data_IF_615832297898
#
_entry.id   IF_615832297898
#
_cell.length_a   1.000
_cell.length_b   1.000
_cell.length_c   1.000
_cell.angle_alpha   90.00
_cell.angle_beta   90.00
_cell.angle_gamma   90.00
#
_symmetry.space_group_name_H-M   'P 1'
#
loop_
_entity.id
_entity.type
_entity.pdbx_description
1 polymer ?
#
# COMPACT_ATOMS: atom_id res chain seq x y z
N UNK A 1 4.71 -15.00 -37.04
CA UNK A 1 4.70 -14.80 -35.50
C UNK A 1 5.73 -13.73 -35.48
N UNK A 2 4.85 -13.06 -34.49
CA UNK A 2 5.74 -11.77 -34.31
C UNK A 2 6.62 -11.45 -33.56
N UNK A 3 7.95 -11.57 -33.53
CA UNK A 3 9.40 -11.15 -32.89
C UNK A 3 8.76 -10.62 -31.48
N UNK A 4 8.88 -11.28 -30.35
CA UNK A 4 9.26 -10.13 -29.45
C UNK A 4 10.07 -9.09 -29.41
N UNK A 5 9.66 -7.86 -28.88
CA UNK A 5 10.72 -6.63 -29.15
C UNK A 5 11.74 -7.18 -28.51
N UNK A 6 12.87 -6.77 -28.88
CA UNK A 6 14.15 -7.51 -27.89
C UNK A 6 14.59 -6.42 -26.81
N UNK A 7 13.65 -5.69 -26.20
CA UNK A 7 13.46 -5.23 -25.17
C UNK A 7 12.94 -6.10 -23.95
N UNK A 8 12.00 -7.09 -24.29
CA UNK A 8 12.02 -8.50 -23.26
C UNK A 8 12.84 -9.32 -23.04
N UNK A 9 14.26 -9.09 -24.34
CA UNK A 9 15.30 -10.94 -24.18
C UNK A 9 15.69 -10.71 -22.94
N UNK A 10 15.71 -9.67 -21.95
CA UNK A 10 16.40 -10.01 -20.73
C UNK A 10 15.83 -11.35 -19.51
N UNK A 11 14.24 -11.30 -19.81
CA UNK A 11 13.33 -11.93 -18.83
C UNK A 11 13.06 -13.64 -19.54
N UNK A 12 14.03 -14.10 -18.42
CA UNK A 12 13.84 -15.78 -18.11
C UNK A 12 12.68 -16.15 -17.64
N UNK A 13 11.65 -17.03 -18.31
CA UNK A 13 11.19 -17.43 -18.26
C UNK A 13 10.21 -16.95 -17.34
N UNK A 14 9.04 -15.89 -17.56
CA UNK A 14 8.49 -15.21 -17.21
C UNK A 14 7.20 -15.41 -16.80
N UNK A 15 6.64 -15.08 -15.51
CA UNK A 15 5.44 -15.66 -15.14
C UNK A 15 4.31 -15.19 -15.75
N UNK A 16 2.82 -15.58 -15.47
CA UNK A 16 2.07 -15.85 -16.50
C UNK A 16 1.28 -14.16 -16.43
N UNK A 17 1.64 -13.56 -15.30
CA UNK A 17 1.06 -12.03 -15.22
C UNK A 17 2.06 -11.65 -16.35
N UNK A 18 3.68 -11.37 -16.42
CA UNK A 18 4.43 -10.46 -16.64
C UNK A 18 4.52 -11.15 -18.47
N UNK A 19 4.12 -12.70 -19.00
CA UNK A 19 3.67 -12.66 -20.51
C UNK A 19 2.41 -12.03 -20.70
N UNK A 20 1.63 -11.45 -19.80
CA UNK A 20 0.21 -10.76 -20.23
C UNK A 20 0.85 -9.19 -20.50
N UNK A 21 1.52 -8.67 -20.11
CA UNK A 21 2.12 -7.04 -19.79
C UNK A 21 2.59 -7.45 -21.16
N UNK A 22 3.72 -8.51 -21.45
CA UNK A 22 4.34 -8.39 -22.65
C UNK A 22 3.89 -8.50 -23.40
N UNK A 23 2.83 -9.48 -23.88
CA UNK A 23 1.93 -9.33 -24.89
C UNK A 23 1.17 -8.42 -25.25
N UNK A 24 0.69 -7.58 -24.24
CA UNK A 24 -0.40 -6.42 -24.64
C UNK A 24 0.25 -5.05 -24.85
N UNK A 25 1.85 -5.22 -24.85
CA UNK A 25 2.75 -4.11 -24.83
C UNK A 25 3.22 -4.35 -26.51
N UNK A 26 3.29 -5.46 -26.81
CA UNK A 26 3.81 -5.97 -27.96
C UNK A 26 2.62 -5.56 -28.69
N UNK A 27 1.13 -5.85 -28.39
CA UNK A 27 0.52 -5.41 -29.61
C UNK A 27 0.15 -4.42 -29.73
N UNK A 28 0.45 -3.46 -28.68
CA UNK A 28 0.39 -1.99 -28.86
C UNK A 28 0.86 -1.44 -29.83
N UNK A 29 2.27 -1.48 -30.07
CA UNK A 29 3.36 -1.66 -30.67
C UNK A 29 3.28 -1.78 -32.01
N UNK A 30 2.47 -3.03 -32.21
CA UNK A 30 1.85 -3.77 -33.60
C UNK A 30 0.92 -2.76 -33.90
N UNK A 31 0.20 -2.32 -33.30
CA UNK A 31 -1.00 -1.83 -33.74
C UNK A 31 -0.90 -0.25 -33.93
N UNK A 32 0.43 0.43 -33.56
CA UNK A 32 0.70 1.77 -33.59
C UNK A 32 0.35 2.22 -34.75
N UNK A 33 -0.05 3.28 -35.21
CA UNK A 33 -0.32 3.70 -36.51
C UNK A 33 0.88 4.59 -36.89
N UNK A 34 0.59 5.17 -38.48
CA UNK A 34 1.59 5.74 -38.84
C UNK A 34 2.08 7.25 -38.17
N UNK A 35 0.33 7.80 -37.94
CA UNK A 35 0.53 9.21 -37.52
C UNK A 35 1.23 9.15 -36.11
N UNK A 36 0.79 8.27 -35.47
CA UNK A 36 1.91 8.01 -34.09
C UNK A 36 3.21 7.90 -34.40
N UNK A 37 4.12 7.00 -35.13
CA UNK A 37 5.27 6.52 -35.81
C UNK A 37 5.89 8.56 -36.06
N UNK A 38 4.64 8.82 -36.79
CA UNK A 38 5.16 10.47 -37.23
C UNK A 38 5.33 11.34 -36.17
N UNK A 39 4.27 11.38 -34.78
CA UNK A 39 4.14 12.04 -34.05
C UNK A 39 5.43 11.82 -32.93
N UNK A 40 5.61 10.47 -33.00
CA UNK A 40 7.16 10.75 -32.63
C UNK A 40 8.05 10.48 -33.05
N UNK A 41 8.69 10.88 -34.03
CA UNK A 41 9.89 11.42 -35.05
C UNK A 41 10.02 12.72 -34.91
N UNK A 42 8.33 13.40 -34.57
CA UNK A 42 8.60 14.69 -34.09
C UNK A 42 9.41 15.00 -32.86
N UNK A 43 8.60 14.18 -32.03
CA UNK A 43 9.54 14.29 -30.34
C UNK A 43 10.94 14.28 -30.87
N UNK A 44 11.30 13.03 -31.56
CA UNK A 44 12.99 12.55 -31.20
C UNK A 44 13.64 13.72 -32.10
N UNK A 45 13.04 14.01 -33.21
CA UNK A 45 14.09 15.26 -33.87
C UNK A 45 14.16 16.60 -33.32
N UNK A 46 13.11 17.02 -32.18
CA UNK A 46 12.88 18.00 -31.86
C UNK A 46 13.90 17.83 -30.27
N UNK A 47 13.92 16.27 -29.73
CA UNK A 47 15.55 16.34 -28.92
C UNK A 47 16.91 16.87 -29.39
N UNK A 48 17.19 15.95 -30.60
CA UNK A 48 18.29 16.14 -31.20
C UNK A 48 18.69 17.33 -31.74
N UNK A 49 17.55 18.45 -31.75
CA UNK A 49 18.24 19.79 -31.38
C UNK A 49 18.71 20.07 -30.81
N UNK A 50 18.95 19.59 -29.19
CA UNK A 50 19.38 19.87 -28.20
C UNK A 50 18.91 21.70 -27.59
N UNK A 51 18.20 21.94 -28.01
CA UNK A 51 17.28 23.21 -27.53
C UNK A 51 16.57 22.19 -26.17
N UNK A 52 17.03 22.70 -24.97
CA UNK A 52 16.10 22.34 -23.47
C UNK A 52 14.85 23.26 -23.49
N UNK A 53 14.23 22.77 -23.49
CA UNK A 53 12.59 23.21 -23.64
C UNK A 53 11.50 21.59 -22.83
N UNK A 54 10.25 22.10 -22.84
CA UNK A 54 9.78 21.32 -22.71
C UNK A 54 7.93 21.62 -23.48
N UNK A 55 7.29 20.73 -23.26
CA UNK A 55 5.92 20.49 -24.15
C UNK A 55 4.80 19.40 -23.05
N UNK A 56 3.39 19.84 -23.37
CA UNK A 56 2.96 18.87 -23.16
C UNK A 56 2.22 18.63 -24.38
N UNK A 57 2.16 16.95 -24.00
CA UNK A 57 1.91 15.79 -25.35
C UNK A 57 0.97 14.85 -25.09
N UNK A 58 -0.14 14.77 -25.38
CA UNK A 58 -1.24 13.91 -25.53
C UNK A 58 -0.07 12.75 -26.24
N UNK A 59 -0.08 11.74 -25.23
CA UNK A 59 0.40 10.22 -25.39
C UNK A 59 -0.38 9.38 -25.97
N UNK A 60 -0.37 8.61 -26.80
CA UNK A 60 -1.72 7.48 -27.26
C UNK A 60 -0.47 6.68 -27.15
N UNK A 61 -1.84 5.33 -26.63
CA UNK A 61 -0.62 4.06 -26.73
C UNK A 61 0.23 3.65 -27.70
N UNK A 62 -0.46 4.03 -28.78
CA UNK A 62 0.80 2.98 -29.84
C UNK A 62 2.14 4.25 -29.65
N UNK A 63 1.79 5.57 -29.73
CA UNK A 63 3.01 6.62 -29.37
C UNK A 63 4.18 6.05 -28.08
N UNK A 64 3.16 5.99 -27.06
CA UNK A 64 3.72 4.94 -25.59
C UNK A 64 4.46 3.95 -26.14
N UNK A 65 3.98 2.96 -26.90
CA UNK A 65 4.44 1.61 -27.21
C UNK A 65 6.00 1.84 -27.64
N UNK A 66 5.84 2.82 -29.26
CA UNK A 66 7.27 3.51 -30.13
C UNK A 66 8.21 3.70 -29.21
N UNK A 67 8.04 4.14 -28.12
CA UNK A 67 8.91 5.39 -27.23
C UNK A 67 9.46 3.91 -26.42
N UNK A 68 8.57 3.17 -25.48
CA UNK A 68 8.99 2.22 -24.99
C UNK A 68 10.07 1.26 -25.59
N UNK A 69 9.21 0.84 -26.82
CA UNK A 69 10.07 -0.29 -27.32
C UNK A 69 11.52 0.18 -28.41
N UNK A 70 11.79 1.19 -28.96
CA UNK A 70 12.47 1.54 -30.39
C UNK A 70 13.84 2.72 -29.05
N UNK A 71 12.93 3.18 -28.32
CA UNK A 71 13.63 4.94 -27.63
C UNK A 71 14.38 4.24 -26.13
N UNK A 72 14.25 3.51 -25.73
CA UNK A 72 14.38 3.01 -24.02
C UNK A 72 15.26 2.16 -24.15
N UNK A 73 16.58 2.97 -24.56
CA UNK A 73 17.97 2.21 -24.62
C UNK A 73 19.24 2.56 -23.51
N UNK A 74 19.16 3.76 -22.74
CA UNK A 74 19.69 4.23 -21.90
C UNK A 74 19.09 3.87 -20.28
N UNK A 75 18.12 3.46 -19.96
CA UNK A 75 17.14 3.59 -19.11
C UNK A 75 17.97 2.35 -18.02
N UNK A 76 17.27 2.07 -16.69
CA UNK A 76 17.94 1.01 -15.73
C UNK A 76 16.65 -0.28 -16.27
N UNK A 77 16.86 -1.42 -15.48
CA UNK A 77 15.80 -2.82 -15.81
C UNK A 77 14.83 -1.95 -15.84
N UNK A 78 14.14 -2.87 -16.36
CA UNK A 78 12.80 -2.46 -16.76
C UNK A 78 11.41 -3.36 -15.74
N UNK A 79 10.77 -2.99 -14.63
CA UNK A 79 9.70 -3.28 -13.97
C UNK A 79 8.71 -3.45 -14.72
N UNK A 80 7.75 -4.65 -14.69
CA UNK A 80 6.57 -4.98 -15.05
C UNK A 80 5.68 -5.15 -13.85
N UNK A 81 6.05 -4.72 -12.95
CA UNK A 81 5.51 -4.39 -11.32
C UNK A 81 4.97 -2.57 -11.51
N UNK A 82 5.75 -2.10 -11.75
CA UNK A 82 5.91 -0.94 -11.94
C UNK A 82 4.85 -0.49 -13.17
N UNK A 83 5.44 -0.94 -14.34
CA UNK A 83 4.36 -0.69 -15.48
C UNK A 83 3.06 -1.25 -15.23
N UNK A 84 2.59 -2.25 -14.75
CA UNK A 84 1.27 -2.92 -13.75
C UNK A 84 0.67 -1.55 -12.75
N UNK A 85 1.54 -1.00 -11.72
CA UNK A 85 0.98 0.21 -11.35
C UNK A 85 0.65 1.66 -12.11
N UNK A 86 1.31 1.85 -13.09
CA UNK A 86 1.13 3.28 -13.59
C UNK A 86 -0.64 2.90 -15.15
N UNK A 87 -0.03 1.54 -14.87
CA UNK A 87 -1.08 0.97 -16.21
C UNK A 87 -2.66 1.05 -15.27
N UNK A 88 -2.86 0.39 -14.18
CA UNK A 88 -4.12 0.84 -13.02
C UNK A 88 -4.32 2.02 -12.96
N UNK A 89 -3.16 3.27 -12.34
CA UNK A 89 -3.82 4.43 -11.87
C UNK A 89 -4.41 5.06 -13.12
N UNK A 90 -4.26 5.05 -14.42
CA UNK A 90 -4.81 4.96 -15.81
C UNK A 90 -5.58 4.64 -15.65
N UNK A 91 -5.90 3.40 -15.92
CA UNK A 91 -7.31 2.87 -15.97
C UNK A 91 -8.30 2.93 -14.82
N UNK A 92 -8.21 3.40 -13.75
CA UNK A 92 -8.57 3.36 -12.81
C UNK A 92 -9.09 4.87 -12.69
N UNK A 93 -8.46 5.96 -13.41
CA UNK A 93 -8.86 7.48 -13.46
C UNK A 93 -7.97 8.05 -12.22
N UNK A 94 -6.66 7.18 -12.00
CA UNK A 94 -6.32 8.02 -10.44
C UNK A 94 -4.84 8.39 -11.17
N UNK A 95 -4.91 9.07 -12.64
CA UNK A 95 -3.94 9.55 -13.01
C UNK A 95 -4.48 10.97 -13.15
N UNK A 96 -3.30 11.72 -12.66
CA UNK A 96 -3.00 13.08 -12.49
C UNK A 96 -2.15 14.01 -13.23
N UNK A 97 -2.48 15.10 -14.46
CA UNK A 97 -1.42 15.16 -14.65
C UNK A 97 -0.16 16.16 -13.82
N UNK A 98 0.88 15.48 -14.13
CA UNK A 98 1.79 17.02 -13.70
C UNK A 98 3.15 17.26 -14.42
N UNK A 99 3.99 17.92 -14.08
CA UNK A 99 5.65 18.29 -14.37
C UNK A 99 6.02 17.19 -14.59
N UNK A 100 5.65 15.85 -14.12
CA UNK A 100 6.66 14.69 -13.93
C UNK A 100 5.94 13.98 -15.21
N UNK A 101 6.89 13.61 -16.29
CA UNK A 101 6.38 12.99 -17.47
C UNK A 101 7.94 12.18 -18.03
N UNK A 102 7.82 12.50 -19.68
CA UNK A 102 9.03 11.49 -20.41
C UNK A 102 10.19 12.90 -20.39
N UNK A 103 11.34 12.44 -20.57
CA UNK A 103 12.80 13.21 -20.95
C UNK A 103 13.83 12.70 -22.04
N UNK A 104 14.05 13.18 -22.89
CA UNK A 104 14.53 13.04 -24.08
C UNK A 104 16.09 13.69 -23.81
N UNK A 105 16.99 12.53 -24.29
CA UNK A 105 18.73 13.12 -24.74
C UNK A 105 18.63 13.91 -26.08
N UNK A 106 19.76 14.55 -25.75
CA UNK A 106 19.92 15.05 -27.28
C UNK A 106 20.30 13.92 -28.35
N UNK A 107 20.08 12.44 -27.97
CA UNK A 107 20.44 11.38 -28.68
C UNK A 107 18.95 11.18 -29.50
N UNK A 108 18.22 11.41 -29.10
CA UNK A 108 16.54 11.50 -29.24
C UNK A 108 16.27 10.16 -28.14
N UNK A 109 16.85 9.51 -27.49
CA UNK A 109 16.51 8.44 -26.82
C UNK A 109 16.25 8.80 -25.23
N UNK A 110 14.87 7.93 -24.91
CA UNK A 110 14.20 8.17 -23.73
C UNK A 110 15.44 8.55 -22.37
N UNK A 111 15.30 8.99 -21.62
CA UNK A 111 16.21 9.27 -20.23
C UNK A 111 15.53 9.17 -18.89
N UNK A 112 14.23 8.73 -19.21
CA UNK A 112 13.19 9.31 -18.21
C UNK A 112 11.83 9.06 -18.57
N UNK A 113 10.73 8.50 -17.65
CA UNK A 113 9.48 7.85 -17.64
C UNK A 113 8.97 6.25 -18.24
N UNK A 114 10.36 5.36 -18.36
CA UNK A 114 10.51 3.90 -19.02
C UNK A 114 8.78 3.28 -18.79
N UNK A 115 8.54 3.50 -17.48
CA UNK A 115 7.29 3.00 -16.61
C UNK A 115 6.08 3.58 -16.85
N UNK A 116 6.29 5.13 -17.51
CA UNK A 116 5.21 5.91 -17.12
C UNK A 116 4.54 5.49 -18.79
N UNK A 117 5.49 5.59 -19.97
CA UNK A 117 4.85 4.88 -20.93
C UNK A 117 5.29 3.39 -21.20
N UNK A 118 5.61 2.85 -20.73
CA UNK A 118 5.19 1.45 -20.99
C UNK A 118 3.68 1.14 -20.23
N UNK A 119 2.89 2.16 -18.86
CA UNK A 119 2.24 2.04 -18.27
C UNK A 119 0.75 3.15 -19.30
N UNK A 120 1.15 3.99 -19.84
CA UNK A 120 0.16 4.06 -21.18
C UNK A 120 -0.05 3.27 -22.12
N UNK A 121 0.95 2.59 -22.55
CA UNK A 121 0.71 1.70 -23.59
C UNK A 121 0.04 0.37 -22.62
N UNK A 122 -0.25 -0.02 -21.40
CA UNK A 122 -0.78 -1.54 -21.12
C UNK A 122 -1.82 -0.85 -20.53
N UNK A 123 -2.36 0.34 -20.52
CA UNK A 123 -3.94 0.95 -20.52
C UNK A 123 -4.63 0.78 -21.26
N UNK A 124 -4.02 1.38 -22.55
CA UNK A 124 -4.55 1.84 -23.67
C UNK A 124 -5.67 2.77 -23.60
N UNK A 125 -5.40 3.80 -23.19
CA UNK A 125 -5.36 5.07 -23.02
C UNK A 125 -4.88 6.14 -23.31
N UNK A 126 -5.08 7.24 -24.20
CA UNK A 126 -4.52 8.20 -24.20
C UNK A 126 -4.11 9.02 -22.97
N UNK A 127 -3.10 9.38 -22.52
CA UNK A 127 -3.20 10.84 -21.59
C UNK A 127 -2.37 12.04 -21.75
N UNK A 128 -2.54 12.95 -21.16
CA UNK A 128 -1.49 14.35 -21.60
C UNK A 128 -0.17 13.97 -20.50
N UNK A 129 0.37 14.08 -20.92
CA UNK A 129 2.06 14.23 -20.40
C UNK A 129 3.17 15.18 -20.79
N UNK A 130 3.87 15.28 -19.61
CA UNK A 130 4.43 16.62 -19.86
C UNK A 130 6.18 15.84 -20.52
N UNK A 131 7.04 16.31 -21.68
CA UNK A 131 7.74 15.82 -21.92
C UNK A 131 8.89 17.00 -22.33
N UNK A 132 9.79 17.25 -21.84
CA UNK A 132 11.47 17.19 -21.69
C UNK A 132 12.65 17.06 -22.53
N UNK A 133 12.47 17.93 -23.39
CA UNK A 133 14.02 17.81 -24.53
C UNK A 133 15.41 18.33 -24.19
N UNK A 134 16.06 17.98 -25.04
CA UNK A 134 17.43 18.53 -25.34
C UNK A 134 18.54 18.26 -24.08
N UNK A 135 18.62 16.92 -23.17
CA UNK A 135 19.03 16.95 -22.03
C UNK A 135 20.44 15.91 -22.55
N UNK A 136 21.90 16.05 -21.97
CA UNK A 136 22.70 15.89 -22.23
C UNK A 136 22.53 14.45 -21.15
N UNK A 137 23.71 13.15 -21.94
CA UNK A 137 23.33 12.14 -21.31
C UNK A 137 23.95 12.07 -19.64
N UNK A 138 24.95 12.97 -19.11
CA UNK A 138 25.15 12.80 -17.98
C UNK A 138 23.83 13.39 -17.04
N UNK A 139 22.75 13.88 -17.23
CA UNK A 139 21.89 14.15 -16.41
C UNK A 139 21.45 12.92 -15.86
N UNK A 140 20.95 11.79 -16.60
CA UNK A 140 20.19 10.48 -16.39
C UNK A 140 20.55 10.45 -15.03
N UNK A 141 22.01 10.34 -14.39
CA UNK A 141 22.48 10.49 -12.79
C UNK A 141 21.88 10.79 -12.04
N UNK A 142 21.36 12.35 -12.33
CA UNK A 142 20.66 13.35 -11.52
C UNK A 142 18.75 12.91 -11.43
N UNK A 143 18.56 12.29 -12.34
CA UNK A 143 16.66 12.02 -12.43
C UNK A 143 16.65 11.47 -10.86
N UNK A 144 15.35 11.66 -10.30
CA UNK A 144 14.87 10.70 -9.30
C UNK A 144 15.29 10.21 -8.20
N UNK A 145 16.92 11.18 -7.91
CA UNK A 145 17.75 10.94 -7.07
C UNK A 145 16.86 11.02 -5.66
N UNK A 146 15.69 12.19 -5.53
CA UNK A 146 15.16 12.59 -4.33
C UNK A 146 14.81 11.40 -3.24
N UNK A 147 13.93 11.97 -2.45
CA UNK A 147 13.48 11.30 -1.33
C UNK A 147 11.91 10.84 -1.64
N UNK A 148 11.06 9.51 -1.99
CA UNK A 148 10.55 9.23 -1.86
C UNK A 148 8.86 9.49 -0.98
N UNK A 149 8.21 10.32 -1.29
CA UNK A 149 7.33 10.76 -0.23
C UNK A 149 6.34 9.29 0.47
N UNK A 150 6.38 9.57 1.48
CA UNK A 150 5.30 8.22 2.02
C UNK A 150 3.63 9.29 2.45
N UNK A 151 2.93 8.24 1.95
CA UNK A 151 1.55 8.61 2.46
C UNK A 151 1.46 9.58 3.99
N UNK A 152 1.82 9.79 4.87
CA UNK A 152 2.30 10.75 5.78
C UNK A 152 3.12 12.39 4.92
N UNK A 153 3.46 12.26 4.18
CA UNK A 153 3.78 12.94 3.76
C UNK A 153 2.93 13.66 2.63
N UNK A 154 2.07 12.70 1.93
CA UNK A 154 1.14 13.72 0.99
C UNK A 154 0.09 14.22 2.12
N UNK A 155 -0.59 13.78 2.88
CA UNK A 155 -1.47 14.03 4.37
C UNK A 155 -0.96 15.26 5.01
N UNK A 156 0.39 15.78 5.08
CA UNK A 156 0.78 17.28 5.60
C UNK A 156 0.86 17.77 4.56
N UNK A 157 0.75 17.50 3.66
CA UNK A 157 0.41 19.03 2.34
C UNK A 157 -0.89 19.50 2.86
N UNK A 158 -0.72 20.72 3.32
CA UNK A 158 -2.22 21.67 3.38
C UNK A 158 -2.78 20.75 5.00
N UNK A 159 -2.16 20.48 5.42
CA UNK A 159 -2.94 20.41 6.82
C UNK A 159 -4.22 19.54 6.40
N UNK A 160 -4.21 18.24 5.36
CA UNK A 160 -5.32 17.70 5.57
C UNK A 160 -5.95 16.67 6.86
N UNK A 161 -5.25 16.08 7.50
CA UNK A 161 -5.72 15.75 8.90
C UNK A 161 -4.28 15.64 9.58
N UNK A 162 -4.81 15.55 10.64
CA UNK A 162 -3.86 15.88 12.58
C UNK A 162 -2.94 14.38 11.86
N UNK A 163 -2.01 14.43 12.53
CA UNK A 163 -0.95 13.63 13.37
C UNK A 163 -0.63 12.28 11.77
N UNK A 164 -0.16 12.84 10.99
CA UNK A 164 -0.89 11.79 9.36
C UNK A 164 0.64 10.59 9.17
N UNK A 165 1.64 11.21 10.36
CA UNK A 165 2.77 9.74 10.59
C UNK A 165 2.03 8.85 11.45
N UNK A 166 1.36 9.21 12.33
CA UNK A 166 0.66 8.36 13.25
C UNK A 166 -0.61 7.67 13.05
N UNK A 167 -1.10 8.19 12.37
CA UNK A 167 -2.38 7.59 11.10
C UNK A 167 -1.72 6.59 10.45
N UNK A 168 -0.95 6.86 9.46
CA UNK A 168 -0.29 6.36 8.74
C UNK A 168 0.66 4.88 9.63
N UNK A 169 0.81 4.72 10.44
CA UNK A 169 1.51 3.35 11.44
C UNK A 169 0.11 2.50 11.77
N UNK A 170 -1.00 3.45 12.55
CA UNK A 170 -1.82 2.49 12.83
C UNK A 170 -2.71 2.22 11.66
N UNK A 171 -3.17 2.55 10.31
CA UNK A 171 -3.46 1.84 9.11
C UNK A 171 -2.83 0.61 8.90
N UNK A 172 -1.84 0.93 8.46
CA UNK A 172 -0.58 -0.23 7.80
C UNK A 172 -0.73 -1.08 9.25
N UNK A 173 -0.80 -1.19 10.72
CA UNK A 173 -0.24 -1.93 11.27
C UNK A 173 -2.15 -2.90 11.52
N UNK A 174 -3.05 -2.24 11.84
CA UNK A 174 -4.00 -3.05 11.68
C UNK A 174 -4.79 -3.83 10.66
N UNK A 175 -4.62 -2.74 9.04
CA UNK A 175 -4.70 -3.61 8.00
C UNK A 175 -4.05 -4.85 8.00
N UNK A 176 -2.34 -4.93 8.07
CA UNK A 176 -1.82 -5.86 7.99
C UNK A 176 -2.19 -7.00 8.90
N UNK A 177 -2.95 -6.86 10.04
CA UNK A 177 -3.52 -7.73 10.91
C UNK A 177 -4.87 -8.32 10.30
N UNK A 178 -5.70 -7.49 9.79
CA UNK A 178 -7.22 -7.87 9.54
C UNK A 178 -6.79 -8.63 8.19
N UNK A 179 -5.88 -8.40 7.23
CA UNK A 179 -5.48 -8.96 6.02
C UNK A 179 -4.87 -10.85 6.71
N UNK A 180 -3.81 -10.56 7.66
CA UNK A 180 -3.36 -11.70 8.05
C UNK A 180 -4.42 -12.60 8.94
N UNK A 181 -5.52 -12.26 9.33
CA UNK A 181 -6.52 -13.16 10.05
C UNK A 181 -7.77 -13.52 9.14
N UNK A 182 -7.83 -12.74 8.17
CA UNK A 182 -9.26 -13.18 6.93
C UNK A 182 -8.50 -14.28 6.19
N UNK A 183 -10.16 -15.09 6.76
CA UNK A 183 -10.38 -16.64 6.47
C UNK A 183 -10.33 -16.25 4.72
N UNK A 184 -10.57 -15.23 3.96
CA UNK A 184 -10.50 -15.90 2.27
C UNK A 184 -9.95 -14.55 1.84
N UNK A 185 -10.06 -14.84 0.46
CA UNK A 185 -8.92 -13.69 0.26
C UNK A 185 -10.18 -12.29 -0.12
N UNK A 186 -11.73 -12.65 -0.54
CA UNK A 186 -12.22 -11.40 -0.85
C UNK A 186 -12.82 -10.91 1.20
N UNK A 187 -12.58 -11.37 2.11
CA UNK A 187 -12.24 -10.69 3.62
C UNK A 187 -11.10 -10.29 3.89
N UNK A 188 -9.70 -10.94 2.71
CA UNK A 188 -9.17 -9.96 3.19
C UNK A 188 -8.56 -8.60 2.39
N UNK A 189 -9.21 -8.70 0.76
CA UNK A 189 -9.19 -7.39 -0.26
C UNK A 189 -9.25 -6.23 0.33
N UNK A 190 -10.30 -5.85 1.48
CA UNK A 190 -10.35 -4.07 1.75
C UNK A 190 -9.42 -3.60 2.53
N UNK A 191 -8.42 -4.80 2.77
CA UNK A 191 -7.26 -4.59 3.73
C UNK A 191 -6.38 -5.09 3.17
N UNK A 192 -6.36 -4.70 1.93
CA UNK A 192 -5.13 -4.83 1.09
C UNK A 192 -4.16 -3.45 0.56
N UNK A 193 -2.99 -3.49 0.52
CA UNK A 193 -2.19 -2.34 0.62
C UNK A 193 -1.29 -2.38 -0.87
N UNK A 194 -1.39 -1.72 -1.55
CA UNK A 194 -0.39 -2.49 -3.02
C UNK A 194 1.02 -2.03 -2.25
N UNK A 195 1.88 -2.00 -3.04
CA UNK A 195 3.44 -1.98 -3.14
C UNK A 195 3.62 -0.37 -3.55
N UNK A 196 4.85 0.14 -3.41
CA UNK A 196 5.36 1.16 -3.75
C UNK A 196 4.77 2.58 -3.72
N UNK A 197 4.12 3.23 -4.45
CA UNK A 197 3.41 4.61 -4.95
C UNK A 197 2.14 4.36 -4.66
N UNK A 198 1.40 3.37 -5.32
CA UNK A 198 0.10 3.03 -5.35
C UNK A 198 -0.48 2.40 -3.75
N UNK A 199 0.54 1.99 -2.94
CA UNK A 199 0.06 1.77 -1.68
C UNK A 199 0.12 3.13 -0.65
N UNK A 200 1.14 4.20 -0.97
CA UNK A 200 0.93 5.37 -0.45
C UNK A 200 -0.42 5.64 -0.74
N UNK A 201 -1.18 5.86 -1.94
CA UNK A 201 -2.62 6.90 -2.34
C UNK A 201 -3.25 5.18 -1.57
N UNK A 202 -3.33 4.27 -1.47
CA UNK A 202 -3.98 3.10 -0.25
C UNK A 202 -4.11 3.69 1.34
N UNK A 203 -3.14 3.71 1.51
CA UNK A 203 -2.98 4.42 2.72
C UNK A 203 -3.69 5.92 2.98
N UNK A 204 -3.42 6.73 2.20
CA UNK A 204 -4.17 8.21 2.07
C UNK A 204 -5.61 8.05 2.24
N UNK A 205 -5.88 7.32 1.30
CA UNK A 205 -7.68 6.98 1.04
C UNK A 205 -7.90 6.17 2.42
N UNK A 206 -7.65 5.16 3.32
CA UNK A 206 -7.92 4.26 4.68
C UNK A 206 -7.69 5.41 5.43
N UNK A 207 -7.00 6.59 5.37
CA UNK A 207 -6.83 7.79 6.65
C UNK A 207 -7.66 8.56 6.65
N UNK A 208 -8.08 9.24 5.29
CA UNK A 208 -9.39 9.95 5.30
C UNK A 208 -10.52 9.32 5.14
N UNK A 209 -10.77 7.95 4.41
CA UNK A 209 -12.19 7.20 5.07
C UNK A 209 -12.24 6.93 6.55
N UNK A 210 -11.27 6.93 7.49
CA UNK A 210 -11.29 6.60 8.84
C UNK A 210 -10.85 7.88 9.93
N UNK A 211 -10.73 8.93 9.25
CA UNK A 211 -10.28 10.01 9.80
C UNK A 211 -10.45 10.00 11.70
N UNK A 212 -12.14 9.76 11.76
CA UNK A 212 -12.61 10.34 13.02
C UNK A 212 -12.42 9.15 13.81
N UNK A 213 -12.49 7.61 13.31
CA UNK A 213 -12.18 6.36 14.47
C UNK A 213 -10.32 5.90 14.78
N UNK A 214 -9.97 7.17 13.53
CA UNK A 214 -8.55 7.02 13.96
C UNK A 214 -8.43 7.96 14.79
N UNK A 215 -9.11 9.17 15.01
CA UNK A 215 -8.49 10.18 16.05
C UNK A 215 -9.13 9.90 17.38
N UNK A 216 -9.94 9.06 17.71
CA UNK A 216 -10.95 8.71 19.04
C UNK A 216 -9.66 7.13 19.43
N UNK A 217 -8.68 6.32 18.27
CA UNK A 217 -8.43 5.16 18.81
C UNK A 217 -7.08 6.07 19.04
N UNK A 218 -6.58 6.80 18.61
CA UNK A 218 -5.25 7.83 18.84
C UNK A 218 -6.06 7.96 20.73
N UNK A 219 -7.13 8.68 21.17
CA UNK A 219 -7.09 8.79 22.03
C UNK A 219 -7.56 7.78 23.16
N UNK A 220 -7.63 6.54 22.77
CA UNK A 220 -8.13 5.24 23.81
C UNK A 220 -6.40 5.05 24.02
N UNK A 221 -5.63 4.92 23.16
CA UNK A 221 -4.56 4.36 23.03
C UNK A 221 -3.52 5.03 23.66
N UNK A 222 -3.53 6.51 24.08
CA UNK A 222 -2.89 7.10 25.03
C UNK A 222 -3.48 7.20 26.41
N UNK A 223 -5.00 6.89 26.06
CA UNK A 223 -5.32 6.95 28.05
C UNK A 223 -5.17 5.80 28.21
N UNK A 224 -5.17 4.73 27.28
CA UNK A 224 -4.55 3.23 27.86
C UNK A 224 -3.12 2.91 29.00
N UNK A 225 -2.38 4.10 28.23
CA UNK A 225 -0.99 4.13 28.80
C UNK A 225 -0.90 5.15 29.82
N UNK A 226 -1.36 6.02 30.32
CA UNK A 226 -1.58 6.75 31.08
C UNK A 226 -0.89 6.44 32.51
N UNK A 227 -0.07 6.67 32.85
CA UNK A 227 0.50 6.81 34.69
C UNK A 227 1.03 4.85 34.59
N UNK A 228 1.44 3.88 33.43
CA UNK A 228 1.59 3.16 33.44
C UNK A 228 3.21 3.09 32.94
N UNK A 229 4.02 2.23 33.81
CA UNK A 229 5.27 2.26 33.93
C UNK A 229 5.90 1.66 32.65
N UNK A 230 4.89 0.20 32.72
CA UNK A 230 5.50 -0.70 31.84
C UNK A 230 3.84 -1.28 31.21
N UNK A 231 3.71 -0.85 30.06
CA UNK A 231 2.25 -1.22 29.78
C UNK A 231 2.15 -1.91 28.30
N UNK A 232 1.78 -3.21 28.56
CA UNK A 232 1.76 -4.29 27.56
C UNK A 232 1.56 -3.75 25.87
N UNK A 233 1.02 -2.76 25.45
CA UNK A 233 1.46 -1.99 24.54
C UNK A 233 1.40 -0.78 24.58
N UNK A 234 2.45 -0.37 23.96
CA UNK A 234 2.82 0.71 23.44
C UNK A 234 1.50 1.93 23.04
N UNK A 235 1.96 3.47 23.42
CA UNK A 235 1.22 4.19 22.86
C UNK A 235 0.40 3.91 21.62
N UNK A 236 1.08 3.89 20.70
CA UNK A 236 1.24 3.96 19.43
C UNK A 236 0.57 2.29 19.27
N UNK A 237 0.90 1.12 19.51
CA UNK A 237 0.49 -0.36 19.69
C UNK A 237 -0.86 -0.28 19.85
N UNK A 238 -1.04 0.87 21.14
CA UNK A 238 -2.31 0.41 21.42
C UNK A 238 -3.21 1.64 20.75
N UNK A 239 -3.12 2.34 20.28
CA UNK A 239 -3.80 3.26 19.35
C UNK A 239 -4.25 2.54 18.06
N UNK A 240 -3.47 1.59 17.19
CA UNK A 240 -3.43 0.61 16.16
C UNK A 240 -4.15 -0.42 16.49
N UNK A 241 -4.00 -0.82 18.01
CA UNK A 241 -5.10 -2.10 18.22
C UNK A 241 -6.37 -1.13 18.73
N UNK A 242 -7.05 -0.34 18.67
CA UNK A 242 -8.34 0.14 19.19
C UNK A 242 -8.61 0.62 18.32
N UNK A 243 -7.72 1.16 16.60
CA UNK A 243 -8.44 1.34 15.98
C UNK A 243 -9.15 -0.08 15.13
N UNK A 244 -8.15 -1.05 15.17
CA UNK A 244 -8.46 -2.21 14.74
C UNK A 244 -9.76 -2.52 15.30
N UNK A 245 -9.83 -2.82 16.38
CA UNK A 245 -11.33 -3.17 16.77
C UNK A 245 -12.74 -2.39 16.91
N UNK A 246 -12.19 -0.71 16.54
CA UNK A 246 -13.76 -0.20 16.52
C UNK A 246 -13.62 -0.49 14.92
N UNK A 247 -12.83 -0.77 13.92
CA UNK A 247 -13.05 -0.91 12.38
C UNK A 247 -13.82 -1.92 12.26
N UNK A 248 -13.50 -3.01 13.11
CA UNK A 248 -14.26 -4.53 13.31
C UNK A 248 -16.01 -4.56 14.05
N UNK A 249 -16.07 -3.06 14.18
CA UNK A 249 -17.36 -3.13 15.30
C UNK A 249 -17.41 -3.31 16.82
N UNK A 250 -16.00 -3.01 17.29
CA UNK A 250 -16.30 -2.99 18.51
C UNK A 250 -17.11 -1.67 19.10
N UNK A 251 -17.89 -2.24 20.29
CA UNK A 251 -18.52 -0.93 21.37
C UNK A 251 -17.22 -0.01 21.74
N UNK A 252 -17.15 1.57 21.55
CA UNK A 252 -15.77 1.94 22.31
C UNK A 252 -15.62 1.90 23.74
N UNK A 253 -16.93 1.65 24.25
CA UNK A 253 -16.56 1.55 25.74
C UNK A 253 -16.44 0.37 26.22
N UNK A 254 -16.37 -1.24 25.42
CA UNK A 254 -15.76 -1.84 25.47
C UNK A 254 -14.46 -2.26 25.28
N UNK A 255 -14.00 -1.17 23.96
CA UNK A 255 -12.63 -0.99 23.77
C UNK A 255 -11.69 -0.79 24.94
N UNK A 256 -12.14 0.63 25.31
CA UNK A 256 -11.53 1.34 26.35
C UNK A 256 -11.38 0.51 27.51
N UNK A 257 -12.42 0.22 28.57
CA UNK A 257 -12.64 -0.90 29.62
C UNK A 257 -11.56 -2.34 29.55
N UNK A 258 -11.95 -3.36 27.95
CA UNK A 258 -11.13 -4.15 28.12
C UNK A 258 -9.10 -3.87 27.60
N UNK A 259 -9.23 -2.62 27.44
CA UNK A 259 -7.59 -2.16 26.78
C UNK A 259 -7.38 -1.85 28.12
N UNK A 260 -7.53 -1.04 29.03
CA UNK A 260 -7.43 -0.84 30.93
C UNK A 260 -6.86 -2.07 31.25
N UNK A 261 -7.65 -2.84 31.12
CA UNK A 261 -7.12 -4.18 31.56
C UNK A 261 -6.02 -4.91 31.22
N UNK A 262 -5.80 -4.78 29.51
CA UNK A 262 -4.86 -5.30 29.37
C UNK A 262 -3.48 -4.73 29.61
N UNK A 263 -3.79 -3.58 29.73
CA UNK A 263 -2.26 -2.39 29.72
C UNK A 263 -2.07 -2.55 31.38
N UNK A 264 -2.99 -2.87 32.02
CA UNK A 264 -2.48 -3.28 33.42
C UNK A 264 -1.55 -4.12 33.30
N UNK A 265 -1.97 -5.43 33.09
CA UNK A 265 -1.03 -6.64 33.39
C UNK A 265 -1.58 -7.24 34.81
N UNK A 266 -2.30 -6.75 35.46
CA UNK A 266 -2.75 -6.90 36.68
C UNK A 266 -3.76 -8.14 36.67
N UNK A 267 -4.16 -8.88 37.92
CA UNK A 267 -5.25 -9.65 37.39
C UNK A 267 -5.98 -9.42 38.31
N UNK A 268 -7.41 -8.89 37.89
CA UNK A 268 -8.07 -8.42 38.67
C UNK A 268 -9.66 -9.92 38.89
N UNK A 269 -9.32 -10.66 38.01
CA UNK A 269 -10.26 -11.87 37.51
C UNK A 269 -9.80 -12.69 38.13
N UNK A 270 -8.72 -13.34 38.21
CA UNK A 270 -7.93 -14.61 38.39
C UNK A 270 -6.91 -14.74 37.51
N UNK A 271 -5.68 -15.35 37.45
CA UNK A 271 -4.58 -15.26 37.25
C UNK A 271 -4.81 -16.38 35.49
N UNK A 272 -5.65 -16.70 35.66
CA UNK A 272 -6.06 -17.17 34.22
C UNK A 272 -6.96 -16.72 33.34
N UNK A 273 -7.65 -15.54 33.41
CA UNK A 273 -8.49 -14.41 32.93
C UNK A 273 -7.85 -14.56 31.60
N UNK A 274 -8.53 -14.61 30.50
CA UNK A 274 -7.74 -14.53 29.23
C UNK A 274 -6.73 -13.02 28.62
N UNK A 275 -7.43 -12.01 28.97
CA UNK A 275 -6.63 -10.82 28.95
C UNK A 275 -5.60 -10.56 29.79
N UNK A 276 -5.28 -11.32 30.84
CA UNK A 276 -4.14 -11.68 31.92
C UNK A 276 -3.45 -12.35 31.03
N UNK A 277 -3.20 -13.84 30.48
CA UNK A 277 -2.99 -14.56 30.03
C UNK A 277 -2.35 -14.26 28.41
N UNK A 278 -2.80 -13.74 27.99
CA UNK A 278 -2.65 -13.04 26.88
C UNK A 278 -1.26 -11.40 27.06
N UNK A 279 -1.71 -10.50 27.96
CA UNK A 279 -0.99 -9.75 28.37
C UNK A 279 0.64 -9.90 28.99
N UNK A 280 0.64 -11.35 30.07
CA UNK A 280 1.40 -11.74 30.21
C UNK A 280 2.57 -12.71 29.70
N UNK A 281 2.13 -13.47 28.71
CA UNK A 281 2.30 -14.13 27.55
C UNK A 281 3.12 -13.09 26.46
N UNK A 282 2.82 -11.98 26.46
CA UNK A 282 3.21 -10.78 25.55
C UNK A 282 4.69 -9.99 26.03
N UNK A 283 4.55 -10.14 27.16
CA UNK A 283 5.75 -9.67 28.27
C UNK A 283 6.52 -10.23 28.21
N UNK A 284 6.01 -11.33 28.36
CA UNK A 284 7.29 -12.81 28.72
C UNK A 284 8.34 -12.88 27.38
N UNK A 285 7.27 -12.84 26.17
CA UNK A 285 7.91 -13.06 24.47
C UNK A 285 8.68 -12.20 24.17
N UNK A 286 8.40 -10.53 24.24
CA UNK A 286 9.34 -9.58 24.91
C UNK A 286 10.41 -9.37 25.28
N UNK A 287 10.28 -10.12 26.70
CA UNK A 287 11.55 -10.17 27.63
C UNK A 287 12.40 -11.29 26.89
N UNK A 288 12.02 -12.32 26.17
CA UNK A 288 13.39 -13.34 25.89
C UNK A 288 13.67 -13.26 24.72
N UNK A 289 13.34 -12.06 23.69
CA UNK A 289 13.70 -11.46 22.26
C UNK A 289 13.10 -13.02 21.43
N UNK A 290 12.24 -13.93 21.91
CA UNK A 290 11.83 -14.73 20.94
C UNK A 290 10.56 -14.00 20.00
N UNK A 291 10.51 -12.88 19.54
CA UNK A 291 9.55 -11.43 19.18
C UNK A 291 8.70 -12.40 17.99
N UNK A 292 7.51 -12.46 19.06
CA UNK A 292 6.01 -12.61 17.37
C UNK A 292 6.08 -11.25 16.72
N UNK A 293 5.73 -11.19 16.01
CA UNK A 293 5.43 -9.80 14.95
C UNK A 293 4.10 -8.87 15.67
N UNK A 294 4.27 -7.82 15.30
CA UNK A 294 3.10 -7.12 16.37
C UNK A 294 1.68 -7.82 15.88
N UNK A 295 1.37 -7.87 14.33
CA UNK A 295 0.14 -8.59 13.82
C UNK A 295 -0.17 -9.92 14.69
N UNK A 296 1.11 -11.52 15.13
CA UNK A 296 0.84 -11.74 15.66
C UNK A 296 0.29 -11.54 17.76
N UNK A 297 1.08 -10.39 18.08
CA UNK A 297 0.81 -10.30 19.58
C UNK A 297 -1.01 -9.77 19.31
N UNK A 298 -1.26 -8.86 18.19
CA UNK A 298 -2.54 -8.02 18.30
C UNK A 298 -3.66 -9.54 17.84
N UNK A 299 -3.49 -10.79 17.42
CA UNK A 299 -4.34 -11.53 17.21
C UNK A 299 -4.42 -12.14 18.72
N UNK A 300 -3.22 -12.32 19.15
CA UNK A 300 -3.51 -13.54 20.39
C UNK A 300 -4.30 -12.21 21.89
N UNK A 301 -4.27 -10.85 21.65
CA UNK A 301 -4.64 -9.74 22.26
C UNK A 301 -6.60 -9.89 21.88
N UNK A 302 -6.56 -9.50 20.41
CA UNK A 302 -8.27 -10.05 19.76
C UNK A 302 -8.43 -11.36 20.66
N UNK A 303 -7.71 -12.60 20.53
CA UNK A 303 -8.62 -14.08 21.23
C UNK A 303 -8.95 -13.82 22.53
N UNK A 304 -8.48 -13.27 23.11
CA UNK A 304 -8.66 -12.60 24.50
C UNK A 304 -9.34 -11.80 25.15
N UNK A 305 -9.71 -10.92 24.26
CA UNK A 305 -10.81 -10.15 24.08
C UNK A 305 -11.96 -10.34 23.76
N UNK A 306 -12.07 -11.33 22.66
CA UNK A 306 -13.24 -12.12 22.10
C UNK A 306 -13.32 -13.42 23.70
N UNK A 307 -12.45 -14.24 24.27
CA UNK A 307 -12.92 -14.76 25.20
C UNK A 307 -13.63 -14.19 26.48
N UNK A 308 -12.87 -12.76 26.75
CA UNK A 308 -13.39 -12.35 28.08
C UNK A 308 -14.91 -11.69 27.55
N UNK A 309 -15.56 -11.32 26.52
CA UNK A 309 -16.64 -10.70 25.92
C UNK A 309 -17.42 -11.82 26.18
N UNK A 310 -17.22 -13.33 25.32
CA UNK A 310 -18.24 -14.41 26.04
C UNK A 310 -18.56 -14.92 27.35
N UNK A 311 -17.52 -14.22 28.16
CA UNK A 311 -17.68 -14.72 29.35
C UNK A 311 -17.03 -16.05 29.96
N UNK A 312 -15.43 -16.00 29.41
CA UNK A 312 -14.95 -17.24 29.59
C UNK A 312 -13.78 -16.23 30.24
N UNK A 313 -13.75 -16.87 31.81
CA UNK A 313 -12.94 -16.82 32.77
C UNK A 313 -11.68 -17.10 33.16
N UNK A 314 -11.31 -18.24 32.40
CA UNK A 314 -10.20 -18.83 32.60
C UNK A 314 -10.09 -19.53 31.06
N UNK A 315 -8.49 -19.24 30.80
CA UNK A 315 -7.85 -20.18 29.55
C UNK A 315 -6.68 -20.71 29.65
N UNK A 316 -6.25 -21.10 29.08
CA UNK A 316 -4.96 -21.85 29.01
C UNK A 316 -3.93 -21.23 28.13
N UNK A 317 -2.47 -20.80 28.61
CA UNK A 317 -1.52 -20.23 27.50
C UNK A 317 -1.38 -20.69 26.01
N UNK A 318 -1.22 -22.34 26.12
CA UNK A 318 -1.65 -22.47 24.78
C UNK A 318 -2.40 -22.24 23.51
N UNK A 319 -3.73 -21.83 24.11
CA UNK A 319 -4.89 -21.76 23.40
C UNK A 319 -4.84 -20.03 22.85
N UNK A 320 -3.93 -18.73 23.69
CA UNK A 320 -3.53 -17.49 23.30
C UNK A 320 -2.20 -17.82 22.73
N UNK A 321 -1.39 -18.73 22.56
CA UNK A 321 -0.44 -18.70 21.94
C UNK A 321 -1.06 -19.58 20.38
N UNK A 322 -1.84 -20.53 20.63
CA UNK A 322 -2.43 -20.87 19.05
C UNK A 322 -2.68 -19.44 17.94
N UNK A 323 -3.29 -18.50 18.53
CA UNK A 323 -3.69 -17.07 18.23
C UNK A 323 -2.87 -16.39 17.70
N UNK A 324 -1.67 -16.78 17.92
CA UNK A 324 -0.32 -16.19 17.40
C UNK A 324 0.49 -16.76 16.26
N UNK A 325 0.42 -17.87 16.12
CA UNK A 325 0.98 -19.44 15.00
C UNK A 325 -0.51 -19.49 13.68
N UNK A 326 -1.30 -19.49 14.13
CA UNK A 326 -2.70 -20.17 13.94
C UNK A 326 -3.64 -18.84 13.12
N UNK A 327 -3.90 -19.09 11.98
CA UNK A 327 -4.64 -17.84 10.83
C UNK A 327 -6.23 -18.00 11.50
N UNK A 328 -6.54 -19.42 11.64
CA UNK A 328 -7.83 -19.37 11.12
C UNK A 328 -9.13 -19.86 12.34
N UNK A 329 -8.36 -19.28 14.02
CA UNK A 329 -9.03 -19.64 14.80
C UNK A 329 -9.35 -17.82 15.98
N UNK A 330 -9.22 -16.94 14.82
CA UNK A 330 -9.05 -15.50 15.63
C UNK A 330 -10.39 -14.85 14.51
N UNK A 331 -11.58 -15.17 15.22
CA UNK A 331 -12.33 -13.30 14.58
C UNK A 331 -12.29 -12.47 15.45
N UNK A 332 -11.70 -11.07 14.46
CA UNK A 332 -11.85 -10.14 15.56
C UNK A 332 -12.92 -9.06 15.31
N UNK A 333 -14.09 -9.94 14.97
CA UNK A 333 -15.16 -8.82 15.33
C UNK A 333 -15.91 -8.84 16.48
N UNK A 334 -16.26 -8.02 16.98
CA UNK A 334 -17.43 -8.53 18.55
C UNK A 334 -17.82 -9.23 18.01
N UNK A 335 -17.89 -10.71 19.52
CA UNK A 335 -19.33 -11.41 19.87
C UNK A 335 -20.44 -10.96 19.55
N UNK A 336 -21.19 -12.16 18.91
CA UNK A 336 -22.68 -12.26 18.46
C UNK A 336 -23.17 -11.02 17.85
N UNK A 337 -21.83 -10.13 16.88
CA UNK A 337 -22.26 -9.47 16.02
C UNK A 337 -22.00 -10.38 14.63
N UNK A 338 -23.12 -10.10 13.61
CA UNK A 338 -23.10 -10.73 12.00
C UNK A 338 -22.06 -9.70 11.45
N UNK A 339 -20.90 -10.41 10.96
CA UNK A 339 -20.17 -9.85 10.08
C UNK A 339 -20.77 -9.05 9.06
N UNK A 340 -20.59 -7.76 9.41
CA UNK A 340 -20.64 -6.36 8.24
C UNK A 340 -19.74 -6.38 7.70
N UNK A 341 -19.96 -6.97 6.25
CA UNK A 341 -19.48 -6.58 5.01
C UNK A 341 -19.42 -5.12 4.74
N UNK A 342 -18.27 -4.16 4.89
CA UNK A 342 -18.56 -2.91 4.24
C UNK A 342 -19.05 -2.58 3.60
N UNK A 343 -20.39 -2.35 3.06
CA UNK A 343 -21.07 -2.00 1.85
C UNK A 343 -19.90 -1.38 1.09
N UNK A 344 -20.00 -1.41 -0.46
CA UNK A 344 -19.29 -0.38 -1.45
C UNK A 344 -21.07 0.57 -1.67
N UNK A 345 -20.28 1.94 -1.24
CA UNK A 345 -21.29 2.89 -1.18
C UNK A 345 -20.81 3.14 -3.28
N UNK A 346 -21.85 2.60 -3.80
CA UNK A 346 -22.12 3.03 -5.36
C UNK A 346 -22.73 4.23 -4.82
N UNK A 347 -22.20 4.96 -4.88
CA UNK A 347 -22.80 6.45 -4.98
C UNK A 347 -23.21 6.71 -6.56
N UNK A 348 -24.61 7.01 -6.90
CA UNK A 348 -25.24 7.01 -8.36
C UNK A 348 -24.48 8.41 -8.62
#
# INVERSE_FOLDING_TARGET
MNSVPGIFAHIENPSAEVKAIIEKLTAAYTAATETDRAEVNKLIERAKTGKRDSAVVKLTPGMAAILFVEYNRNNREWSPTKTAEYGEQITSGEWEFTHQGLGFLESGDMSDGQHRAAGVALAGQTVEMTVGFGMKFGAIIAIDTGKVRQASDFLGIGNQVADPKRKQVMVKQAYATLRRLAKSEEEARPYFIRSGGAGNRDVVKAIKAHDLLLNEAMQIGNESVRGRSKPTFKANEAASFAFLLLLKGWPKARVISDLDNFQSGEDREGGSSPIFVAADQIQKDAQKREGATLAARFAAAIKAFVLHEQGIKAVRVSEIRNAMKSKAEVDASFPGTATIHPLHGTVS
#
